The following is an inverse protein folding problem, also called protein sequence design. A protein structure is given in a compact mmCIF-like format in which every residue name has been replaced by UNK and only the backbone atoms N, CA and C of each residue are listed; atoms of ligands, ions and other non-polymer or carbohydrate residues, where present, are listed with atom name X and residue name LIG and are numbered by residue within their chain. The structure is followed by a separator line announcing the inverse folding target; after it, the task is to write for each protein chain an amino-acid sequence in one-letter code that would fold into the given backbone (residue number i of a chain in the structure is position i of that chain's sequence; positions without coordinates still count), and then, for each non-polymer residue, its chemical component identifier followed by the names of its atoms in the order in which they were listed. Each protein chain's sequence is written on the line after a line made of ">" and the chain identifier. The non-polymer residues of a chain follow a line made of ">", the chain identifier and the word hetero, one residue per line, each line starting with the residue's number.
data_IF_946975024033
#
_entry.id   IF_946975024033
#
_cell.length_a   1.000
_cell.length_b   1.000
_cell.length_c   1.000
_cell.angle_alpha   90.00
_cell.angle_beta   90.00
_cell.angle_gamma   90.00
#
_symmetry.space_group_name_H-M   'P 1'
#
loop_
_entity.id
_entity.type
_entity.pdbx_description
1 polymer ?
#
# COMPACT_ATOMS: atom_id res chain seq x y z
N UNK A 1 -23.62 -45.59 -0.52
CA UNK A 1 -22.55 -46.21 -0.91
C UNK A 1 -21.83 -45.44 -2.09
N UNK A 2 -22.44 -44.60 -2.92
CA UNK A 2 -21.34 -43.51 -4.00
C UNK A 2 -21.35 -41.86 -3.74
N UNK A 3 -22.04 -41.30 -2.97
CA UNK A 3 -21.90 -40.24 -2.56
C UNK A 3 -20.59 -39.69 -1.43
N UNK A 4 -20.32 -40.58 -0.51
CA UNK A 4 -19.16 -40.24 0.17
C UNK A 4 -17.61 -40.36 -0.42
N UNK A 5 -17.27 -41.00 -1.80
CA UNK A 5 -16.19 -40.73 -2.43
C UNK A 5 -16.10 -39.54 -3.43
N UNK A 6 -17.10 -38.92 -3.37
CA UNK A 6 -17.23 -37.36 -3.78
C UNK A 6 -17.00 -36.30 -2.98
N UNK A 7 -17.40 -36.78 -1.56
CA UNK A 7 -16.39 -35.61 -0.39
C UNK A 7 -15.65 -35.75 -0.30
N UNK A 8 -14.57 -37.20 -0.33
CA UNK A 8 -13.05 -36.83 -0.61
C UNK A 8 -12.52 -36.20 -1.73
N UNK A 9 -12.87 -36.35 -2.59
CA UNK A 9 -12.19 -36.02 -3.36
C UNK A 9 -12.26 -34.53 -3.66
N UNK A 10 -13.33 -33.75 -3.32
CA UNK A 10 -13.49 -32.52 -3.26
C UNK A 10 -12.62 -31.27 -2.30
N UNK A 11 -11.86 -32.29 -1.24
CA UNK A 11 -11.49 -31.91 0.27
C UNK A 11 -9.88 -32.12 -0.50
N UNK A 12 -9.43 -32.78 -0.86
CA UNK A 12 -8.18 -32.95 -1.88
C UNK A 12 -7.79 -31.94 -3.25
N UNK A 13 -9.22 -30.67 -3.76
CA UNK A 13 -8.55 -29.94 -4.76
C UNK A 13 -8.39 -29.17 -4.20
N UNK A 14 -8.78 -28.47 -2.54
CA UNK A 14 -8.23 -27.06 -1.68
C UNK A 14 -6.64 -27.73 -1.44
N UNK A 15 -5.93 -28.21 -1.66
CA UNK A 15 -4.20 -28.49 -1.29
C UNK A 15 -3.93 -26.69 -1.49
N UNK A 16 -3.50 -25.64 -0.86
CA UNK A 16 -3.14 -24.85 -0.38
C UNK A 16 -1.85 -24.89 -1.18
N UNK A 17 -2.09 -24.38 -2.90
CA UNK A 17 -0.29 -24.70 -3.13
C UNK A 17 0.79 -23.80 -2.38
N UNK A 18 1.05 -24.42 -1.95
CA UNK A 18 2.22 -23.67 -0.82
C UNK A 18 3.17 -23.22 -2.14
N UNK A 19 3.08 -22.09 -1.88
CA UNK A 19 4.34 -21.14 -2.90
C UNK A 19 5.86 -21.12 -2.82
N UNK A 20 6.52 -22.06 -2.42
CA UNK A 20 7.83 -21.81 -2.46
C UNK A 20 8.62 -20.88 -2.99
N UNK A 21 7.98 -19.24 -2.56
CA UNK A 21 8.68 -18.23 -3.17
C UNK A 21 9.91 -18.76 -1.86
N UNK A 22 11.29 -18.64 -3.06
CA UNK A 22 13.01 -18.17 -2.27
C UNK A 22 12.99 -17.07 -1.69
N UNK A 23 13.96 -17.35 -0.68
CA UNK A 23 14.40 -16.19 0.51
C UNK A 23 14.92 -15.35 -0.77
N UNK A 24 15.57 -15.12 -1.31
CA UNK A 24 16.23 -14.31 -1.93
C UNK A 24 15.11 -13.44 -2.80
N UNK A 25 14.03 -14.19 -3.68
CA UNK A 25 12.77 -13.38 -4.17
C UNK A 25 11.98 -13.04 -3.45
N UNK A 26 11.86 -12.83 -2.35
CA UNK A 26 11.23 -12.33 -0.82
C UNK A 26 11.98 -10.61 -0.92
N UNK A 27 13.13 -11.13 -0.55
CA UNK A 27 14.61 -10.36 -0.57
C UNK A 27 14.03 -9.25 -1.45
N UNK A 28 13.98 -9.53 -2.92
CA UNK A 28 14.08 -8.58 -3.82
C UNK A 28 12.64 -8.02 -3.92
N UNK A 29 11.68 -8.56 -3.40
CA UNK A 29 10.57 -8.06 -3.98
C UNK A 29 10.36 -6.57 -2.52
N UNK A 30 10.64 -7.18 -1.54
CA UNK A 30 10.92 -5.94 -0.45
C UNK A 30 11.88 -4.89 -0.34
N UNK A 31 12.89 -5.21 -0.83
CA UNK A 31 13.78 -4.09 -0.91
C UNK A 31 13.60 -3.31 -2.43
N UNK A 32 12.64 -4.04 -3.57
CA UNK A 32 11.76 -3.36 -4.69
C UNK A 32 11.00 -2.16 -4.17
N UNK A 33 10.35 -2.27 -2.99
CA UNK A 33 9.62 -1.42 -2.07
C UNK A 33 9.72 -0.43 -1.21
N UNK A 34 11.42 -0.09 -1.05
CA UNK A 34 11.99 0.54 -0.52
C UNK A 34 13.05 0.84 -1.38
N UNK A 35 12.84 2.35 -1.18
CA UNK A 35 13.86 3.85 -1.60
C UNK A 35 15.31 3.60 -0.86
N UNK A 36 16.67 3.94 -1.32
CA UNK A 36 17.99 4.04 -0.56
C UNK A 36 18.09 5.36 -0.30
N UNK A 37 18.02 5.73 1.30
CA UNK A 37 18.20 7.43 1.72
C UNK A 37 19.32 8.15 0.86
N UNK A 38 20.20 7.41 0.44
CA UNK A 38 21.92 7.81 0.58
C UNK A 38 21.91 7.79 -1.47
N UNK A 39 20.75 6.74 -2.34
CA UNK A 39 21.25 7.33 -3.48
C UNK A 39 20.24 7.63 -4.48
N UNK A 40 20.69 7.93 -5.20
CA UNK A 40 19.95 9.16 -6.24
C UNK A 40 18.79 8.46 -6.69
N UNK A 41 17.52 8.03 -6.21
CA UNK A 41 16.59 7.90 -6.62
C UNK A 41 16.22 6.48 -6.77
N UNK A 42 16.83 5.67 -6.32
CA UNK A 42 17.11 4.81 -6.66
C UNK A 42 16.30 3.46 -5.45
N UNK A 43 15.59 2.27 -6.03
CA UNK A 43 15.61 1.43 -4.91
C UNK A 43 16.55 0.80 -4.31
N UNK A 44 16.36 0.06 -3.26
CA UNK A 44 17.31 -0.56 -2.46
C UNK A 44 17.56 -1.99 -2.82
N UNK A 45 16.29 -2.56 -3.70
CA UNK A 45 16.71 -3.63 -4.82
C UNK A 45 17.89 -3.07 -6.03
N UNK A 46 18.17 -1.67 -6.64
CA UNK A 46 18.62 -1.64 -7.82
C UNK A 46 19.69 -1.07 -7.15
N UNK A 47 20.11 -0.01 -6.27
CA UNK A 47 21.84 0.40 -5.75
C UNK A 47 22.16 -0.59 -4.84
N UNK A 48 23.92 -0.29 -5.27
CA UNK A 48 24.69 -0.88 -5.15
C UNK A 48 25.78 -0.25 -4.37
N UNK A 49 25.31 0.49 -3.71
CA UNK A 49 25.63 1.19 -2.87
C UNK A 49 25.43 0.14 -1.04
N UNK A 50 26.76 0.08 -0.41
CA UNK A 50 27.29 -0.30 0.91
C UNK A 50 25.68 -0.35 2.00
N UNK A 51 25.01 0.94 1.84
CA UNK A 51 23.94 1.02 2.27
C UNK A 51 22.87 -0.03 1.99
N UNK A 52 22.49 -0.11 0.89
CA UNK A 52 21.75 -0.90 -0.21
C UNK A 52 21.97 -2.32 0.32
N UNK A 53 23.55 -2.76 0.24
CA UNK A 53 23.87 -4.57 0.61
C UNK A 53 23.15 -4.01 2.18
N UNK A 54 23.26 -3.46 2.71
CA UNK A 54 23.85 -3.82 4.02
C UNK A 54 22.07 -3.99 4.64
N UNK A 55 21.35 -2.75 4.11
CA UNK A 55 19.67 -3.08 3.60
C UNK A 55 19.27 -4.46 3.19
N UNK A 56 19.65 -5.13 2.20
CA UNK A 56 19.26 -5.97 1.94
C UNK A 56 19.72 -7.55 2.83
N UNK A 57 20.41 -7.68 3.60
CA UNK A 57 21.48 -8.37 4.61
C UNK A 57 20.64 -8.81 5.43
N UNK A 58 19.93 -7.43 6.23
CA UNK A 58 18.78 -7.09 6.79
C UNK A 58 17.64 -7.72 6.99
N UNK A 59 17.29 -7.72 5.67
CA UNK A 59 15.48 -7.88 5.14
C UNK A 59 15.68 -9.23 5.31
N UNK A 60 16.82 -10.54 4.21
CA UNK A 60 17.20 -11.72 4.73
C UNK A 60 16.90 -12.26 5.68
N UNK A 61 17.81 -11.63 6.89
CA UNK A 61 17.89 -12.23 8.14
C UNK A 61 16.29 -11.85 8.91
N UNK A 62 15.66 -11.00 8.69
CA UNK A 62 14.14 -10.94 9.19
C UNK A 62 13.18 -11.96 8.45
N UNK A 63 13.33 -12.51 7.34
CA UNK A 63 12.24 -13.28 6.49
C UNK A 63 12.94 -14.67 7.16
N UNK A 64 14.31 -14.69 7.42
CA UNK A 64 14.80 -16.11 8.00
C UNK A 64 14.42 -16.13 9.77
N UNK A 65 13.70 -15.04 10.02
CA UNK A 65 13.27 -15.11 11.19
C UNK A 65 11.83 -15.50 11.31
N UNK A 66 11.14 -15.39 10.28
CA UNK A 66 9.85 -15.73 10.14
C UNK A 66 8.80 -14.72 10.38
N UNK A 67 9.50 -13.23 10.03
CA UNK A 67 8.55 -12.02 9.43
C UNK A 67 8.15 -11.86 8.55
N UNK A 68 7.07 -10.93 8.51
CA UNK A 68 6.00 -11.16 7.10
C UNK A 68 6.60 -9.62 6.90
N UNK A 69 6.41 -9.96 5.35
CA UNK A 69 6.07 -8.08 4.40
C UNK A 69 6.23 -7.56 4.93
N UNK A 70 5.00 -6.78 5.66
CA UNK A 70 4.32 -6.03 6.18
C UNK A 70 5.77 -5.72 7.35
N UNK A 71 5.65 -6.35 8.24
CA UNK A 71 6.43 -6.14 9.64
C UNK A 71 8.05 -5.56 9.23
N UNK A 72 8.44 -6.45 8.35
CA UNK A 72 10.09 -6.08 7.63
C UNK A 72 9.54 -4.64 7.13
N UNK A 73 8.68 -3.93 6.03
CA UNK A 73 8.54 -2.81 5.44
C UNK A 73 8.44 -1.74 7.21
N UNK A 74 7.37 -1.77 7.63
CA UNK A 74 6.94 -0.94 9.04
C UNK A 74 8.13 -0.80 9.92
N UNK A 75 9.18 -2.35 9.87
CA UNK A 75 10.84 -2.15 10.54
C UNK A 75 11.22 -0.80 10.25
N UNK A 76 11.45 -1.18 8.67
CA UNK A 76 12.21 -0.01 7.95
C UNK A 76 11.79 1.64 7.83
N UNK A 77 10.54 1.71 7.51
CA UNK A 77 9.59 2.97 7.84
C UNK A 77 10.02 3.42 9.02
N UNK A 78 9.74 2.61 10.37
CA UNK A 78 10.49 3.12 12.00
C UNK A 78 11.74 3.79 12.15
N UNK A 79 12.41 3.21 11.23
CA UNK A 79 13.70 3.65 11.33
C UNK A 79 14.17 4.80 10.18
N UNK A 80 14.14 4.80 9.13
CA UNK A 80 14.28 6.03 8.29
C UNK A 80 12.90 6.86 7.84
N UNK A 81 11.56 6.16 8.41
CA UNK A 81 10.88 7.24 8.06
C UNK A 81 9.81 6.84 6.98
N UNK A 82 8.88 7.41 6.53
CA UNK A 82 7.94 7.71 5.25
C UNK A 82 9.17 7.82 3.89
N UNK A 83 9.66 8.48 3.92
CA UNK A 83 10.50 8.36 2.72
C UNK A 83 11.18 7.27 2.19
N UNK A 84 11.58 6.17 3.05
CA UNK A 84 11.82 4.85 2.80
C UNK A 84 10.85 4.16 1.39
N UNK A 85 9.56 4.59 2.20
CA UNK A 85 8.60 3.78 1.11
C UNK A 85 8.58 4.37 0.00
N UNK A 86 8.55 3.28 -1.72
CA UNK A 86 8.48 3.67 -2.60
C UNK A 86 7.09 4.28 -2.81
N UNK A 87 6.08 3.64 -2.23
CA UNK A 87 4.97 4.64 -2.40
C UNK A 87 4.38 4.92 -0.81
N UNK A 88 3.82 6.26 -0.72
CA UNK A 88 3.19 6.69 0.31
C UNK A 88 2.42 5.98 1.11
N UNK A 89 2.35 5.69 2.19
CA UNK A 89 1.20 5.01 2.66
C UNK A 89 0.21 5.64 2.80
N UNK A 90 -1.01 4.45 2.42
CA UNK A 90 -2.25 5.35 2.76
C UNK A 90 -3.13 5.38 4.12
N UNK A 91 -2.33 5.63 4.99
CA UNK A 91 -2.80 5.68 6.28
C UNK A 91 -3.30 7.18 6.57
N UNK A 92 -4.65 7.17 6.33
CA UNK A 92 -5.64 8.38 7.23
C UNK A 92 -5.87 9.76 6.27
N UNK A 93 -4.78 10.18 5.75
CA UNK A 93 -4.89 11.42 5.16
C UNK A 93 -5.27 11.32 3.77
N UNK A 94 -4.80 10.84 2.83
CA UNK A 94 -5.58 10.27 1.52
C UNK A 94 -7.14 10.32 1.70
N UNK A 95 -7.68 9.83 2.26
CA UNK A 95 -9.20 9.74 2.45
C UNK A 95 -9.84 11.32 2.67
N UNK A 96 -9.23 11.76 3.35
CA UNK A 96 -9.65 13.49 3.74
C UNK A 96 -9.41 14.21 2.46
N UNK A 97 -8.24 14.25 2.15
CA UNK A 97 -7.82 14.95 0.72
C UNK A 97 -8.52 14.62 -0.59
N UNK A 98 -9.23 13.33 -0.29
CA UNK A 98 -10.30 13.07 -1.46
C UNK A 98 -11.54 13.70 -1.18
N UNK A 99 -11.87 13.89 -0.11
CA UNK A 99 -13.16 14.19 0.29
C UNK A 99 -13.02 15.34 0.26
N UNK A 100 -12.20 16.25 0.94
CA UNK A 100 -12.05 17.93 0.53
C UNK A 100 -12.71 18.66 -0.55
N UNK A 101 -12.67 17.99 -1.85
CA UNK A 101 -12.88 19.14 -3.08
C UNK A 101 -14.63 18.64 -3.42
N UNK A 102 -14.70 17.42 -3.35
CA UNK A 102 -16.07 17.02 -3.42
C UNK A 102 -17.17 17.65 -2.61
N UNK A 103 -16.45 17.97 -1.14
CA UNK A 103 -17.50 18.61 -0.23
C UNK A 103 -17.44 20.22 -0.79
N UNK A 104 -16.40 20.99 -1.29
CA UNK A 104 -16.49 22.04 -1.57
C UNK A 104 -16.77 22.32 -2.49
N UNK A 105 -16.97 21.84 -3.48
CA UNK A 105 -17.86 21.59 -4.83
C UNK A 105 -19.40 21.89 -4.37
N UNK A 106 -19.86 20.89 -4.16
CA UNK A 106 -21.29 20.85 -3.13
C UNK A 106 -22.05 22.06 -2.40
N UNK A 107 -20.87 22.44 -1.24
CA UNK A 107 -20.84 23.49 -0.99
C UNK A 107 -21.01 25.04 -1.67
N UNK A 108 -20.53 25.25 -2.43
CA UNK A 108 -20.36 26.02 -3.21
C UNK A 108 -21.14 26.20 -4.29
N UNK A 109 -21.96 24.96 -5.02
CA UNK A 109 -23.11 24.81 -5.68
C UNK A 109 -24.42 25.50 -5.14
N UNK A 110 -24.48 24.78 -3.86
CA UNK A 110 -25.42 25.12 -3.01
C UNK A 110 -25.83 27.23 -2.71
N UNK A 111 -24.57 27.54 -2.91
CA UNK A 111 -24.84 28.33 -2.01
C UNK A 111 -24.82 29.63 -3.36
N UNK A 112 -24.43 29.13 -4.45
CA UNK A 112 -24.79 29.76 -6.04
C UNK A 112 -26.17 29.89 -5.96
N UNK A 113 -26.68 28.78 -6.70
CA UNK A 113 -27.86 28.04 -6.30
C UNK A 113 -29.40 29.15 -5.78
N UNK A 114 -28.94 29.60 -4.17
CA UNK A 114 -30.11 29.86 -3.73
C UNK A 114 -29.58 31.21 -3.95
N UNK A 115 -28.41 31.97 -3.59
CA UNK A 115 -28.07 33.48 -4.03
C UNK A 115 -28.79 33.74 -5.37
N UNK A 116 -28.54 32.89 -6.50
CA UNK A 116 -29.48 33.27 -7.73
C UNK A 116 -31.18 32.85 -7.72
N UNK A 117 -31.45 32.51 -6.78
CA UNK A 117 -32.83 31.97 -6.70
C UNK A 117 -33.58 33.47 -5.73
N UNK A 118 -32.71 33.91 -4.67
CA UNK A 118 -33.25 34.64 -4.08
C UNK A 118 -32.81 36.22 -4.85
N UNK A 119 -32.26 36.28 -5.64
CA UNK A 119 -32.13 37.73 -6.47
C UNK A 119 -33.14 37.49 -7.71
N UNK A 120 -33.41 36.39 -8.43
CA UNK A 120 -34.25 36.10 -9.13
C UNK A 120 -35.95 36.76 -9.04
N UNK A 121 -36.29 36.33 -7.55
CA UNK A 121 -37.37 36.61 -6.60
C UNK A 121 -37.47 38.01 -6.76
N UNK A 122 -36.44 38.88 -6.48
CA UNK A 122 -36.87 40.58 -6.24
C UNK A 122 -36.68 41.04 -7.55
N UNK A 123 -36.32 40.70 -8.57
CA UNK A 123 -36.57 40.96 -9.89
C UNK A 123 -38.30 41.10 -10.37
N UNK A 124 -39.46 40.35 -10.06
CA UNK A 124 -40.31 39.81 -10.14
C UNK A 124 -41.79 40.41 -9.21
N UNK A 125 -40.80 41.47 -8.21
CA UNK A 125 -41.69 42.17 -7.65
C UNK A 125 -42.03 43.56 -7.64
#
# INVERSE_FOLDING_TARGET
>A
MRVSTLLFAILFLFAPTASTETVLDRTDTIARQLMCPVCAGQSVAESNSDLARDMRKIIRKKIENGETDEEIILWFQGKYGDTILAEPPLKGFSLVAWFLPVIAAIAGGMVAVLYIRKNARRSRG
#
